data_IF_797299029580
#
_entry.id   IF_797299029580
#
_cell.length_a   1.000
_cell.length_b   1.000
_cell.length_c   1.000
_cell.angle_alpha   90.00
_cell.angle_beta   90.00
_cell.angle_gamma   90.00
#
_symmetry.space_group_name_H-M   'P 1'
#
loop_
_entity.id
_entity.type
_entity.pdbx_description
1 polymer ?
#
# COMPACT_ATOMS: atom_id res chain seq x y z
N UNK A 1 4.28 -8.55 4.25
CA UNK A 1 5.15 -8.83 2.84
C UNK A 1 5.08 -7.52 2.84
N UNK A 2 5.86 -6.23 1.81
CA UNK A 2 5.72 -5.52 0.88
C UNK A 2 4.33 -5.63 0.02
N UNK A 3 3.72 -4.46 -0.79
CA UNK A 3 3.20 -4.89 -1.68
C UNK A 3 3.99 -4.67 -3.24
N UNK A 4 3.99 -5.48 -3.88
CA UNK A 4 4.53 -5.27 -5.27
C UNK A 4 3.92 -6.08 -6.31
N UNK A 5 3.16 -5.12 -7.09
CA UNK A 5 2.59 -5.35 -8.43
C UNK A 5 3.62 -4.92 -9.15
N UNK A 6 3.30 -6.35 -9.94
CA UNK A 6 4.29 -5.97 -11.34
C UNK A 6 4.39 -4.86 -12.39
N UNK A 7 5.35 -3.96 -12.91
CA UNK A 7 5.25 -2.77 -13.71
C UNK A 7 4.32 -3.38 -15.19
N UNK A 8 4.88 -4.37 -15.48
CA UNK A 8 3.76 -5.24 -16.69
C UNK A 8 2.83 -6.43 -16.34
N UNK A 9 1.70 -6.35 -16.10
CA UNK A 9 0.93 -7.57 -15.79
C UNK A 9 0.61 -8.55 -16.50
N UNK A 10 1.04 -8.76 -17.36
CA UNK A 10 0.47 -9.24 -18.92
C UNK A 10 1.55 -10.89 -18.80
N UNK A 11 1.44 -12.02 -18.04
CA UNK A 11 2.68 -13.05 -18.50
C UNK A 11 2.62 -13.48 -19.71
N UNK A 12 3.63 -13.46 -20.20
CA UNK A 12 3.44 -14.09 -21.83
C UNK A 12 3.23 -12.63 -22.85
N UNK A 13 2.74 -11.82 -22.54
CA UNK A 13 2.02 -10.95 -23.34
C UNK A 13 2.89 -9.68 -23.35
N UNK A 14 4.09 -9.96 -24.73
CA UNK A 14 5.33 -8.85 -24.96
C UNK A 14 4.97 -8.06 -25.99
N UNK A 15 5.36 -6.76 -26.24
CA UNK A 15 4.59 -5.75 -27.25
C UNK A 15 6.04 -6.54 -28.16
N UNK A 16 5.99 -6.17 -29.14
CA UNK A 16 7.35 -6.01 -30.37
C UNK A 16 8.44 -5.23 -30.31
N UNK A 17 8.48 -4.27 -29.01
CA UNK A 17 9.82 -4.08 -28.29
C UNK A 17 10.47 -4.85 -27.37
N UNK A 18 9.49 -5.28 -26.89
CA UNK A 18 9.62 -6.20 -25.40
C UNK A 18 10.76 -7.98 -26.13
N UNK A 19 9.56 -8.54 -27.42
CA UNK A 19 10.01 -9.26 -28.07
C UNK A 19 11.66 -9.28 -28.70
N UNK A 20 11.72 -7.80 -29.67
CA UNK A 20 13.19 -7.26 -30.06
C UNK A 20 14.34 -7.13 -28.77
N UNK A 21 14.21 -6.92 -27.84
CA UNK A 21 14.84 -6.50 -27.06
C UNK A 21 15.49 -8.19 -26.35
N UNK A 22 14.78 -8.94 -25.88
CA UNK A 22 14.39 -10.17 -25.49
C UNK A 22 15.68 -10.91 -26.59
N UNK A 23 15.56 -10.81 -27.57
CA UNK A 23 15.75 -11.19 -29.49
C UNK A 23 17.56 -11.04 -29.15
N UNK A 24 17.90 -8.89 -28.82
CA UNK A 24 19.04 -8.78 -28.48
C UNK A 24 19.54 -9.36 -27.39
N UNK A 25 19.36 -9.58 -26.32
CA UNK A 25 19.77 -9.81 -24.77
C UNK A 25 20.23 -11.59 -25.26
N UNK A 26 19.56 -12.21 -26.18
CA UNK A 26 19.93 -13.92 -26.69
C UNK A 26 21.27 -13.79 -27.56
N UNK A 27 21.11 -13.12 -28.48
CA UNK A 27 21.62 -13.15 -29.83
C UNK A 27 23.55 -12.27 -29.14
N UNK A 28 23.75 -11.62 -27.87
CA UNK A 28 24.26 -10.82 -27.71
C UNK A 28 24.78 -10.74 -26.63
N UNK A 29 24.48 -11.60 -25.74
CA UNK A 29 25.02 -11.91 -23.97
C UNK A 29 26.50 -12.13 -23.82
N UNK A 30 27.25 -12.25 -25.04
CA UNK A 30 28.62 -12.66 -24.73
C UNK A 30 29.14 -11.44 -25.26
N UNK A 31 28.87 -10.22 -26.30
CA UNK A 31 29.77 -9.08 -26.61
C UNK A 31 29.36 -8.18 -25.65
N UNK A 32 30.29 -7.46 -24.93
CA UNK A 32 30.47 -6.43 -23.91
C UNK A 32 29.82 -5.17 -24.38
N UNK A 33 30.22 -4.76 -25.83
CA UNK A 33 29.91 -4.27 -26.69
C UNK A 33 28.70 -3.75 -27.07
N UNK A 34 28.07 -4.64 -26.68
CA UNK A 34 26.23 -4.74 -27.61
C UNK A 34 25.40 -4.88 -25.96
N UNK A 35 26.28 -5.32 -24.88
CA UNK A 35 25.70 -5.26 -23.95
C UNK A 35 25.00 -4.18 -23.45
N UNK A 36 23.37 -3.95 -23.36
CA UNK A 36 23.03 -3.15 -23.01
C UNK A 36 22.80 -3.92 -21.45
N UNK A 37 22.93 -2.82 -20.74
CA UNK A 37 22.74 -3.08 -18.85
C UNK A 37 21.50 -3.85 -18.53
N UNK A 38 20.80 -3.10 -17.60
CA UNK A 38 19.33 -4.00 -16.96
C UNK A 38 18.54 -3.13 -16.96
N UNK A 39 18.37 -2.16 -18.40
CA UNK A 39 16.83 -1.90 -18.84
C UNK A 39 15.73 -3.01 -18.13
N UNK A 40 14.77 -2.88 -17.43
CA UNK A 40 13.39 -3.93 -16.60
C UNK A 40 12.89 -3.95 -18.16
N UNK A 41 12.83 -5.42 -18.09
CA UNK A 41 11.98 -5.39 -19.72
C UNK A 41 10.29 -5.40 -19.22
N UNK A 42 9.88 -5.51 -18.50
CA UNK A 42 8.82 -4.71 -18.15
C UNK A 42 8.57 -3.27 -18.27
N UNK A 43 9.36 -2.74 -17.99
CA UNK A 43 9.34 -1.10 -18.59
C UNK A 43 9.00 -0.75 -19.90
N UNK A 44 9.99 -1.94 -20.79
CA UNK A 44 9.75 -1.29 -22.02
C UNK A 44 8.37 -2.16 -22.88
N UNK A 45 7.89 -3.15 -22.61
CA UNK A 45 6.31 -3.47 -22.61
C UNK A 45 5.74 -2.42 -22.17
N UNK A 46 5.34 -1.98 -21.03
CA UNK A 46 4.58 -0.77 -20.59
C UNK A 46 4.58 0.65 -21.11
N UNK A 47 6.12 0.88 -21.87
CA UNK A 47 6.34 2.08 -22.76
C UNK A 47 5.33 2.11 -24.21
N UNK A 48 6.01 0.82 -24.29
CA UNK A 48 5.13 0.65 -25.77
C UNK A 48 4.14 0.04 -26.11
N UNK A 49 3.32 -0.40 -24.78
CA UNK A 49 1.45 -0.58 -25.23
C UNK A 49 1.27 0.77 -24.62
N UNK A 50 1.72 1.68 -23.59
CA UNK A 50 0.86 3.32 -23.73
C UNK A 50 1.53 3.81 -24.78
N UNK A 51 2.25 4.07 -25.53
CA UNK A 51 2.34 4.85 -26.96
C UNK A 51 1.39 4.50 -27.86
N UNK A 52 1.22 2.76 -27.94
CA UNK A 52 -0.12 2.45 -29.45
C UNK A 52 -1.31 2.84 -28.86
N UNK A 53 -1.66 2.25 -27.12
CA UNK A 53 -3.02 2.85 -26.42
C UNK A 53 -3.98 4.75 -26.41
N UNK A 54 -2.62 5.11 -26.40
CA UNK A 54 -2.29 6.43 -26.75
C UNK A 54 -2.10 7.60 -27.85
N UNK A 55 -1.69 6.92 -29.05
CA UNK A 55 -1.37 7.36 -29.81
C UNK A 55 -0.66 9.02 -29.41
N UNK A 56 -0.01 8.93 -28.37
CA UNK A 56 1.38 9.53 -28.18
C UNK A 56 3.09 9.68 -29.27
N UNK A 57 2.44 10.56 -30.10
CA UNK A 57 3.36 10.91 -31.32
C UNK A 57 5.12 10.51 -30.60
N UNK A 58 5.26 11.60 -29.53
CA UNK A 58 6.75 11.49 -29.26
C UNK A 58 7.09 10.32 -28.68
N UNK A 59 6.33 9.37 -27.51
CA UNK A 59 6.38 8.30 -27.42
C UNK A 59 6.53 7.13 -27.72
N UNK A 60 5.99 7.24 -29.09
CA UNK A 60 5.83 6.37 -30.60
C UNK A 60 7.61 6.72 -31.04
N UNK A 61 7.51 8.02 -31.04
CA UNK A 61 9.15 8.07 -31.98
C UNK A 61 10.34 7.54 -31.16
N UNK A 62 10.46 7.82 -29.64
CA UNK A 62 11.14 7.24 -29.15
C UNK A 62 11.00 5.64 -28.92
N UNK A 63 9.98 5.13 -28.62
CA UNK A 63 9.96 3.51 -28.73
C UNK A 63 10.26 2.96 -30.20
N UNK A 64 10.08 3.43 -31.12
CA UNK A 64 10.21 3.80 -32.43
C UNK A 64 11.92 3.14 -33.04
N UNK A 65 12.46 4.37 -31.82
CA UNK A 65 14.09 4.62 -31.83
C UNK A 65 14.83 3.59 -31.87
N UNK A 66 14.20 3.30 -30.32
CA UNK A 66 14.66 1.70 -29.51
C UNK A 66 14.92 0.31 -30.38
N UNK A 67 13.35 0.09 -31.37
CA UNK A 67 13.08 -0.99 -32.04
C UNK A 67 14.23 -0.83 -32.99
N UNK A 68 14.73 0.46 -33.74
CA UNK A 68 15.37 0.47 -34.88
C UNK A 68 16.85 0.17 -34.18
N UNK A 69 17.38 0.91 -32.90
CA UNK A 69 18.78 0.48 -32.64
C UNK A 69 18.61 -0.85 -32.28
N UNK A 70 17.85 -1.71 -31.77
CA UNK A 70 17.82 -2.94 -31.60
C UNK A 70 17.86 -3.95 -32.66
N UNK A 71 17.18 -3.30 -33.93
CA UNK A 71 17.03 -4.15 -35.31
C UNK A 71 18.81 -4.31 -36.04
N UNK A 72 19.44 -3.09 -36.10
CA UNK A 72 21.13 -3.08 -36.46
C UNK A 72 21.98 -2.83 -35.48
N UNK A 73 21.93 -3.33 -34.43
CA UNK A 73 23.29 -3.15 -33.16
C UNK A 73 24.48 -2.30 -34.10
N UNK A 74 25.04 -3.03 -34.51
CA UNK A 74 26.56 -2.97 -34.92
C UNK A 74 26.60 -1.62 -36.16
N UNK A 75 25.56 -1.20 -36.66
CA UNK A 75 25.31 -0.14 -37.54
C UNK A 75 25.79 1.41 -36.67
N UNK A 76 25.28 1.16 -34.97
CA UNK A 76 25.34 2.29 -34.41
C UNK A 76 26.33 2.32 -33.26
N UNK A 77 27.17 3.48 -34.09
CA UNK A 77 28.76 3.17 -32.93
C UNK A 77 28.59 4.13 -31.73
N UNK A 78 27.49 4.81 -31.48
CA UNK A 78 26.82 4.70 -30.19
C UNK A 78 25.45 3.87 -29.56
N UNK A 79 25.38 3.25 -30.14
CA UNK A 79 24.34 2.41 -30.23
C UNK A 79 24.03 1.90 -28.54
N UNK A 80 24.86 1.37 -27.34
CA UNK A 80 23.95 1.34 -25.66
C UNK A 80 23.63 2.78 -25.63
N UNK A 81 24.73 4.16 -25.56
CA UNK A 81 24.24 5.20 -25.37
C UNK A 81 23.02 5.56 -25.71
N UNK A 82 22.98 5.39 -27.06
CA UNK A 82 21.49 6.30 -27.89
C UNK A 82 20.44 5.33 -26.69
N UNK A 83 20.62 3.69 -27.03
CA UNK A 83 19.14 3.42 -26.40
C UNK A 83 19.01 3.81 -24.98
N UNK A 84 19.68 3.48 -24.35
CA UNK A 84 19.42 3.85 -22.85
C UNK A 84 19.12 5.28 -22.46
N UNK A 85 19.27 6.43 -23.91
CA UNK A 85 18.93 7.82 -23.90
C UNK A 85 17.20 7.70 -23.94
N UNK A 86 17.59 6.98 -25.00
CA UNK A 86 15.91 7.01 -25.70
C UNK A 86 15.15 6.40 -24.49
N UNK A 87 15.83 5.33 -23.90
CA UNK A 87 15.11 4.40 -23.12
C UNK A 87 14.25 5.31 -21.56
N UNK A 88 15.62 5.73 -21.27
CA UNK A 88 14.88 7.11 -19.73
C UNK A 88 14.37 8.41 -20.51
N UNK A 89 14.45 8.56 -21.65
CA UNK A 89 13.80 9.61 -22.01
C UNK A 89 12.66 9.24 -22.43
N UNK A 90 12.38 8.25 -22.82
CA UNK A 90 10.39 7.63 -22.80
C UNK A 90 9.91 7.48 -21.29
N UNK A 91 10.44 7.07 -20.83
CA UNK A 91 10.29 6.68 -18.83
C UNK A 91 10.09 8.20 -18.47
N UNK A 92 11.32 9.17 -18.47
CA UNK A 92 10.76 10.64 -17.83
C UNK A 92 9.69 11.12 -18.42
N UNK A 93 9.75 10.98 -19.74
CA UNK A 93 8.24 11.29 -20.32
C UNK A 93 6.98 10.64 -19.78
N UNK A 94 6.84 9.46 -20.06
CA UNK A 94 5.43 8.69 -20.01
C UNK A 94 5.04 8.84 -18.29
N UNK A 95 6.10 8.52 -17.69
CA UNK A 95 6.09 8.18 -15.93
C UNK A 95 6.62 8.89 -15.20
N UNK A 96 6.73 10.09 -15.61
CA UNK A 96 7.49 11.02 -14.51
C UNK A 96 7.18 11.22 -12.99
N UNK A 97 6.30 10.41 -12.42
CA UNK A 97 5.70 10.46 -10.98
C UNK A 97 6.95 8.96 -10.46
N UNK A 98 6.53 8.26 -11.06
CA UNK A 98 7.14 6.34 -11.03
C UNK A 98 8.68 7.02 -11.35
N UNK A 99 9.62 8.09 -12.18
CA UNK A 99 10.63 7.53 -12.54
C UNK A 99 11.07 8.72 -11.64
N UNK A 100 10.67 9.72 -10.56
CA UNK A 100 11.03 10.60 -9.43
C UNK A 100 10.97 9.52 -8.63
N UNK A 101 10.44 8.88 -8.16
CA UNK A 101 10.76 7.97 -6.86
C UNK A 101 11.55 6.83 -7.36
N UNK A 102 11.62 6.11 -8.73
CA UNK A 102 12.62 5.74 -8.49
C UNK A 102 14.14 6.19 -8.69
N UNK A 103 14.49 7.59 -8.68
CA UNK A 103 15.19 8.22 -8.85
C UNK A 103 15.80 8.41 -7.16
N UNK A 104 14.90 8.62 -6.18
CA UNK A 104 15.04 8.51 -5.01
C UNK A 104 15.36 7.61 -4.46
N UNK A 105 15.22 6.05 -4.88
CA UNK A 105 15.36 4.78 -5.13
C UNK A 105 17.02 4.84 -4.73
N UNK A 106 17.32 4.84 -6.30
CA UNK A 106 18.63 4.94 -6.68
C UNK A 106 19.24 6.28 -6.32
N UNK A 107 19.20 7.44 -5.53
CA UNK A 107 19.77 7.78 -4.56
C UNK A 107 20.44 7.48 -3.11
N UNK A 108 19.17 6.38 -2.78
CA UNK A 108 20.00 5.60 -1.74
C UNK A 108 20.39 4.29 -1.63
N UNK A 109 20.54 4.00 -2.71
CA UNK A 109 21.08 2.49 -3.43
C UNK A 109 22.90 1.87 -3.06
N UNK A 110 22.96 1.36 -2.12
CA UNK A 110 24.10 1.15 -1.97
C UNK A 110 24.74 1.82 -0.78
N UNK A 111 23.94 2.54 0.02
CA UNK A 111 24.01 3.62 1.07
C UNK A 111 23.16 2.87 2.29
N UNK A 112 21.86 3.17 2.08
CA UNK A 112 21.00 3.04 3.31
C UNK A 112 19.35 2.50 2.16
N UNK A 113 18.16 2.24 3.63
CA UNK A 113 16.84 2.46 2.67
C UNK A 113 15.89 3.47 3.21
N UNK A 114 14.80 3.94 2.77
CA UNK A 114 13.98 4.52 3.23
C UNK A 114 12.53 3.58 3.31
N UNK A 115 12.25 3.20 4.25
CA UNK A 115 10.96 2.30 4.68
C UNK A 115 10.01 2.88 4.11
N UNK A 116 9.26 3.96 4.12
CA UNK A 116 8.35 4.68 3.38
C UNK A 116 7.94 4.60 1.79
N UNK A 117 9.61 4.59 1.16
CA UNK A 117 9.27 4.65 -0.30
C UNK A 117 9.55 3.04 -0.68
N UNK A 118 9.82 2.30 0.59
CA UNK A 118 9.68 0.56 0.19
C UNK A 118 8.37 0.40 0.12
N UNK A 119 7.78 0.95 1.32
CA UNK A 119 6.19 0.80 1.10
C UNK A 119 4.97 1.28 -0.04
N UNK A 120 5.85 2.12 -1.21
CA UNK A 120 5.57 2.56 -2.11
C UNK A 120 5.18 1.79 -3.24
N UNK A 121 4.45 1.26 -3.67
CA UNK A 121 4.56 0.15 -4.96
C UNK A 121 4.45 1.00 -6.53
N UNK A 122 5.50 0.44 -6.93
CA UNK A 122 5.43 1.08 -8.08
C UNK A 122 4.88 1.24 -9.66
N UNK A 123 4.40 -0.57 -8.96
CA UNK A 123 2.80 -0.72 -10.29
C UNK A 123 2.49 -0.43 -9.90
N UNK A 124 1.73 0.02 -8.71
CA UNK A 124 0.48 0.79 -9.12
C UNK A 124 0.55 2.44 -9.21
N UNK A 125 2.07 3.04 -8.75
CA UNK A 125 1.82 4.23 -9.22
C UNK A 125 2.30 4.33 -10.74
N UNK A 126 2.63 3.61 -11.16
CA UNK A 126 2.66 3.03 -12.94
C UNK A 126 1.10 3.29 -13.41
N UNK A 127 0.56 2.62 -12.95
CA UNK A 127 -1.19 2.13 -13.25
C UNK A 127 -2.14 3.63 -13.07
N UNK A 128 -1.91 4.22 -11.85
CA UNK A 128 -2.20 5.82 -11.52
C UNK A 128 -1.85 6.29 -12.46
N UNK A 129 -0.35 7.02 -12.91
CA UNK A 129 -0.20 7.72 -14.08
C UNK A 129 -0.95 7.16 -15.22
N UNK A 130 -0.84 5.60 -15.80
CA UNK A 130 -1.72 5.31 -17.04
C UNK A 130 -3.20 5.81 -16.62
N UNK A 131 -3.67 5.72 -15.62
CA UNK A 131 -5.42 5.90 -15.30
C UNK A 131 -5.59 7.81 -15.50
N UNK A 132 -4.49 7.93 -14.91
CA UNK A 132 -4.40 9.61 -14.83
C UNK A 132 -4.75 10.09 -16.26
N UNK A 133 -4.44 9.68 -17.16
CA UNK A 133 -4.76 10.51 -18.56
C UNK A 133 -6.35 10.42 -18.69
N UNK A 134 -7.35 9.73 -18.33
CA UNK A 134 -8.58 9.97 -18.45
C UNK A 134 -9.21 10.36 -17.50
N UNK A 135 -8.56 10.20 -16.20
CA UNK A 135 -9.36 10.58 -15.11
C UNK A 135 -8.72 11.53 -14.28
N UNK A 136 -9.67 12.92 -14.16
CA UNK A 136 -9.15 14.04 -12.75
C UNK A 136 -8.70 13.85 -11.90
N UNK A 137 -9.63 13.17 -11.12
CA UNK A 137 -9.09 12.52 -9.36
C UNK A 137 -7.63 12.11 -9.42
N UNK A 138 -7.02 10.94 -10.11
CA UNK A 138 -6.09 10.58 -10.37
C UNK A 138 -4.83 11.34 -11.10
N UNK A 139 -4.78 12.18 -11.91
CA UNK A 139 -4.49 13.06 -12.61
C UNK A 139 -4.18 14.39 -11.21
N UNK A 140 -4.67 14.97 -10.33
CA UNK A 140 -4.66 15.56 -9.44
C UNK A 140 -3.78 15.11 -8.30
N UNK A 141 -4.03 13.71 -7.80
CA UNK A 141 -2.75 13.01 -7.11
C UNK A 141 -1.70 12.62 -7.58
N UNK A 142 -1.70 12.66 -8.96
CA UNK A 142 0.30 12.40 -9.28
C UNK A 142 0.03 13.83 -9.64
N UNK A 143 0.26 14.99 -9.52
CA UNK A 143 0.47 16.30 -9.50
C UNK A 143 0.72 16.66 -8.06
N UNK A 144 -0.30 16.56 -7.08
CA UNK A 144 0.08 16.63 -5.98
C UNK A 144 1.25 15.71 -5.49
N UNK A 145 1.39 15.09 -5.89
CA UNK A 145 2.95 13.95 -5.48
C UNK A 145 4.03 13.88 -6.22
N UNK A 146 3.83 14.80 -7.19
CA UNK A 146 5.06 15.23 -7.81
C UNK A 146 5.09 17.17 -7.22
N UNK A 147 4.33 17.89 -7.00
CA UNK A 147 4.61 19.02 -6.32
C UNK A 147 5.54 18.48 -4.81
N UNK A 148 4.80 17.81 -4.17
CA UNK A 148 5.11 17.20 -2.66
C UNK A 148 7.08 16.88 -2.88
N UNK A 149 7.36 15.46 -3.89
CA UNK A 149 8.30 15.11 -3.96
C UNK A 149 9.12 16.34 -4.55
N UNK A 150 9.11 17.44 -5.24
CA UNK A 150 9.81 18.42 -5.87
C UNK A 150 10.24 19.26 -4.66
N UNK A 151 9.57 19.42 -3.36
CA UNK A 151 9.67 20.18 -2.38
C UNK A 151 11.08 19.68 -1.71
N UNK A 152 11.64 20.87 -1.25
CA UNK A 152 13.07 21.01 -0.61
C UNK A 152 13.43 21.51 0.72
N UNK A 153 11.86 21.78 1.11
CA UNK A 153 11.97 22.36 2.48
C UNK A 153 12.17 21.93 3.70
N UNK A 154 11.79 20.68 3.82
CA UNK A 154 11.48 19.19 4.55
C UNK A 154 13.17 18.05 4.67
N UNK A 155 13.19 17.57 5.93
CA UNK A 155 13.93 16.40 5.44
C UNK A 155 13.59 15.06 4.90
N UNK A 156 14.54 14.55 3.96
CA UNK A 156 13.48 13.64 2.90
C UNK A 156 12.43 12.33 3.04
N UNK A 157 12.59 12.36 4.49
CA UNK A 157 12.13 11.31 4.62
C UNK A 157 10.31 12.13 5.11
N UNK A 158 10.50 13.05 5.39
CA UNK A 158 9.48 13.87 5.84
C UNK A 158 8.44 13.97 4.48
N UNK A 159 9.23 14.14 3.80
CA UNK A 159 8.75 14.56 1.62
C UNK A 159 7.68 13.21 1.50
N UNK A 160 8.85 12.47 1.87
CA UNK A 160 8.17 10.77 1.45
C UNK A 160 7.19 10.57 1.99
N UNK A 161 6.98 10.82 3.44
CA UNK A 161 5.21 10.21 4.12
C UNK A 161 4.08 11.21 3.61
N UNK A 162 4.26 12.91 3.34
CA UNK A 162 3.41 13.82 2.84
C UNK A 162 3.74 12.77 1.37
N UNK A 163 4.20 12.33 0.67
CA UNK A 163 3.90 11.75 -1.03
C UNK A 163 2.41 10.37 -0.61
N UNK A 164 3.51 9.68 0.60
CA UNK A 164 2.80 8.53 0.78
C UNK A 164 1.37 8.83 1.25
N UNK A 165 1.14 9.94 2.15
CA UNK A 165 -0.22 10.31 2.15
C UNK A 165 -1.27 10.53 0.91
N UNK A 166 -1.07 10.79 0.11
CA UNK A 166 -1.77 11.12 -1.14
C UNK A 166 -1.46 9.85 -2.12
N UNK A 167 -0.58 9.48 -1.75
CA UNK A 167 -0.27 7.67 -3.04
C UNK A 167 -1.72 6.72 -2.25
N UNK A 168 -1.78 7.13 -0.65
CA UNK A 168 -2.84 6.16 -0.05
C UNK A 168 -3.99 6.71 -0.02
N UNK A 169 -4.28 7.74 -0.67
CA UNK A 169 -5.58 8.35 -1.10
C UNK A 169 -5.99 7.68 -2.40
N UNK A 170 -4.91 7.87 -3.33
CA UNK A 170 -4.92 7.87 -4.89
C UNK A 170 -5.44 6.18 -5.10
N UNK A 171 -4.72 5.55 -4.00
CA UNK A 171 -4.69 3.72 -4.17
C UNK A 171 -5.79 3.61 -3.96
N UNK A 172 -6.66 4.39 -3.04
CA UNK A 172 -7.78 3.44 -2.19
C UNK A 172 -8.88 4.36 -3.53
N UNK A 173 -8.70 5.13 -3.62
CA UNK A 173 -9.63 5.59 -5.22
C UNK A 173 -9.99 4.87 -6.45
N UNK A 174 -7.94 4.18 -6.95
CA UNK A 174 -8.02 3.51 -7.48
C UNK A 174 -8.96 1.88 -7.13
N UNK A 175 -8.10 1.08 -6.39
CA UNK A 175 -8.35 0.00 -6.17
C UNK A 175 -9.80 -0.23 -5.56
N UNK A 176 -10.59 0.77 -5.13
CA UNK A 176 -12.42 0.57 -4.99
C UNK A 176 -12.57 0.60 -6.74
N UNK A 177 -12.39 1.63 -7.15
CA UNK A 177 -13.66 1.46 -9.00
C UNK A 177 -13.15 0.33 -9.49
N UNK A 178 -11.95 -0.13 -9.41
CA UNK A 178 -11.15 -1.34 -10.06
C UNK A 178 -11.97 -2.44 -9.46
N UNK A 179 -12.51 -2.67 -7.88
CA UNK A 179 -13.35 -3.79 -7.90
C UNK A 179 -14.76 -3.59 -8.04
N UNK A 180 -15.37 -2.36 -7.78
CA UNK A 180 -17.07 -2.45 -8.12
C UNK A 180 -17.18 -1.86 -9.50
N UNK A 181 -16.06 -1.55 -10.16
CA UNK A 181 -16.34 -0.65 -11.93
C UNK A 181 -17.41 0.34 -11.85
N UNK A 182 -18.72 0.25 -12.52
CA UNK A 182 -19.77 1.19 -12.89
C UNK A 182 -20.47 1.48 -11.46
N UNK A 183 -20.58 0.66 -11.18
CA UNK A 183 -21.27 0.49 -9.33
C UNK A 183 -21.28 1.79 -8.31
N UNK A 184 -19.52 2.02 -8.39
CA UNK A 184 -19.48 2.78 -7.55
C UNK A 184 -18.99 3.89 -8.16
N UNK A 185 -19.56 5.46 -7.87
CA UNK A 185 -18.68 6.70 -7.99
C UNK A 185 -18.13 7.18 -7.12
N UNK A 186 -16.47 7.43 -7.05
CA UNK A 186 -16.44 7.84 -6.36
C UNK A 186 -14.96 9.02 -6.55
N UNK A 187 -15.00 10.13 -5.72
CA UNK A 187 -14.20 11.55 -6.31
C UNK A 187 -13.53 12.31 -4.92
N UNK A 188 -12.45 12.53 -5.34
CA UNK A 188 -11.91 13.54 -4.49
C UNK A 188 -12.78 14.92 -3.95
N UNK A 189 -13.06 15.09 -2.71
CA UNK A 189 -13.20 16.31 -2.21
C UNK A 189 -12.10 16.94 -2.26
N UNK A 190 -12.27 18.48 -2.87
CA UNK A 190 -11.21 19.80 -3.49
C UNK A 190 -11.06 19.93 -1.74
N UNK A 191 -10.05 20.02 -1.30
CA UNK A 191 -9.69 20.53 0.58
C UNK A 191 -9.74 22.06 0.16
N UNK A 192 -10.32 22.14 1.43
CA UNK A 192 -11.42 23.58 1.87
C UNK A 192 -10.96 23.59 3.19
N UNK A 193 -11.02 25.22 3.58
CA UNK A 193 -10.80 25.20 5.45
C UNK A 193 -11.66 24.70 5.99
N UNK A 194 -13.02 24.21 5.83
CA UNK A 194 -13.97 23.34 6.46
C UNK A 194 -13.46 21.81 6.66
N UNK A 195 -13.21 21.00 7.84
CA UNK A 195 -13.14 19.75 8.29
C UNK A 195 -14.13 19.29 7.40
N UNK A 196 -13.51 18.38 6.31
CA UNK A 196 -14.45 17.07 5.59
C UNK A 196 -13.99 15.91 5.67
N UNK A 197 -14.75 15.44 4.81
CA UNK A 197 -13.99 13.94 4.04
C UNK A 197 -13.43 13.72 3.27
N UNK A 198 -12.15 13.50 2.89
CA UNK A 198 -11.68 12.77 1.51
C UNK A 198 -12.12 13.08 0.30
N UNK A 199 -13.29 11.54 0.43
CA UNK A 199 -14.08 11.20 -0.76
C UNK A 199 -15.76 11.10 -0.87
N UNK A 200 -16.45 11.83 -1.70
CA UNK A 200 -17.81 11.56 -1.56
C UNK A 200 -17.81 10.11 -2.69
N UNK A 201 -18.77 9.62 -2.62
CA UNK A 201 -19.07 8.31 -2.68
C UNK A 201 -20.77 8.04 -3.16
N UNK A 202 -20.95 7.64 -4.21
CA UNK A 202 -22.25 6.80 -4.78
C UNK A 202 -22.21 5.64 -5.46
N UNK A 203 -22.59 4.55 -4.32
CA UNK A 203 -23.03 2.87 -4.59
C UNK A 203 -24.74 2.56 -5.02
N UNK A 204 -24.30 2.24 -6.44
CA UNK A 204 -25.69 1.42 -7.13
C UNK A 204 -25.43 0.04 -6.60
N UNK A 205 -26.83 -0.14 -5.60
CA UNK A 205 -27.31 -1.35 -5.40
C UNK A 205 -28.51 -1.75 -5.64
N UNK A 206 -29.27 -2.91 -5.63
CA UNK A 206 -30.34 -3.72 -6.23
C UNK A 206 -30.93 -3.69 -4.90
N UNK A 207 -32.16 -3.04 -4.78
CA UNK A 207 -33.02 -3.63 -3.60
C UNK A 207 -34.68 -3.78 -4.41
N UNK A 208 -35.09 -5.40 -3.96
CA UNK A 208 -36.36 -5.13 -4.33
C UNK A 208 -36.39 -5.42 -6.36
N UNK A 209 -35.64 -5.64 -7.05
CA UNK A 209 -35.67 -5.62 -8.64
C UNK A 209 -34.99 -4.07 -8.62
N UNK A 210 -34.91 -3.44 -7.91
CA UNK A 210 -34.87 -1.79 -8.29
C UNK A 210 -33.56 -1.40 -7.89
N UNK A 211 -32.87 -0.30 -8.89
CA UNK A 211 -31.44 0.16 -8.77
C UNK A 211 -31.95 1.64 -7.30
N UNK A 212 -31.04 1.49 -6.17
CA UNK A 212 -31.41 2.38 -5.59
C UNK A 212 -29.66 3.01 -5.14
N UNK A 213 -29.08 4.05 -5.64
CA UNK A 213 -28.13 4.38 -5.03
C UNK A 213 -27.84 5.03 -3.89
N UNK A 214 -26.89 4.79 -3.09
CA UNK A 214 -26.39 5.26 -1.37
C UNK A 214 -25.44 6.12 -1.67
N UNK A 215 -25.49 7.66 -0.78
CA UNK A 215 -24.78 8.50 -0.94
C UNK A 215 -24.10 8.34 0.37
N UNK A 216 -22.60 8.38 0.47
CA UNK A 216 -21.50 8.52 1.03
C UNK A 216 -20.44 8.84 1.30
N UNK A 217 -19.53 9.06 2.01
CA UNK A 217 -18.42 10.01 2.35
C UNK A 217 -16.89 8.71 2.77
N UNK A 218 -15.89 8.71 2.42
CA UNK A 218 -14.73 7.88 2.95
C UNK A 218 -13.92 9.12 3.63
N UNK A 219 -13.55 9.06 4.74
CA UNK A 219 -12.42 9.60 5.42
C UNK A 219 -11.06 8.65 5.61
N UNK A 220 -10.09 8.93 4.99
CA UNK A 220 -9.07 7.78 4.17
C UNK A 220 -7.93 8.53 5.68
N UNK A 221 -7.24 7.26 6.11
CA UNK A 221 -5.79 8.15 7.11
C UNK A 221 -5.01 6.86 7.04
N UNK A 222 -3.93 6.82 6.56
CA UNK A 222 -2.75 6.53 6.18
C UNK A 222 -1.88 6.36 7.70
N UNK A 223 -1.77 5.19 7.86
CA UNK A 223 -1.34 5.21 9.40
C UNK A 223 0.25 4.84 9.39
N UNK A 224 1.04 6.31 10.14
CA UNK A 224 2.42 5.77 10.18
C UNK A 224 3.00 4.87 11.25
N UNK A 225 4.04 4.53 11.01
CA UNK A 225 4.83 3.74 11.77
C UNK A 225 4.59 4.84 13.60
N UNK A 226 5.72 3.43 14.63
CA UNK A 226 5.20 4.16 15.99
C UNK A 226 6.63 5.06 15.99
N UNK A 227 6.31 6.32 16.04
CA UNK A 227 7.37 7.78 16.57
C UNK A 227 8.06 7.35 15.13
N UNK A 228 6.87 7.74 13.86
CA UNK A 228 7.91 7.57 13.09
C UNK A 228 8.60 8.88 12.31
N UNK A 229 8.47 10.08 13.34
CA UNK A 229 9.67 11.21 12.97
C UNK A 229 11.11 10.84 13.29
N UNK A 230 10.86 9.84 14.12
CA UNK A 230 12.60 9.77 14.89
C UNK A 230 12.71 8.43 14.30
N UNK A 231 11.74 7.16 14.65
CA UNK A 231 11.94 6.23 13.83
C UNK A 231 12.56 5.81 12.40
N UNK A 232 12.05 6.97 11.53
CA UNK A 232 12.50 6.53 10.25
C UNK A 232 14.08 7.07 10.17
N UNK A 233 14.67 8.06 10.66
CA UNK A 233 15.82 8.18 10.90
C UNK A 233 16.57 6.99 11.01
N UNK A 234 16.36 6.54 12.59
CA UNK A 234 16.85 5.49 12.93
C UNK A 234 17.61 4.03 12.10
N UNK A 235 15.98 3.90 11.50
CA UNK A 235 16.02 2.89 10.33
C UNK A 235 16.79 2.66 9.44
N UNK A 236 17.03 4.23 9.02
CA UNK A 236 18.11 4.77 7.96
C UNK A 236 19.33 4.30 8.40
N UNK A 237 19.82 4.77 9.94
CA UNK A 237 20.89 4.46 10.28
C UNK A 237 20.95 3.14 10.36
N UNK A 238 20.41 1.95 10.90
CA UNK A 238 20.12 0.85 11.23
C UNK A 238 20.48 -0.06 9.78
N UNK A 239 20.11 0.55 8.61
CA UNK A 239 20.35 0.23 7.13
C UNK A 239 21.77 0.52 6.43
N UNK A 240 22.35 1.77 7.10
CA UNK A 240 23.46 2.56 6.82
C UNK A 240 24.58 1.64 7.37
N UNK A 241 24.15 0.92 8.72
CA UNK A 241 25.43 -0.22 9.51
C UNK A 241 25.40 -1.20 9.02
N UNK A 242 24.12 -1.81 8.58
CA UNK A 242 23.94 -3.26 7.60
C UNK A 242 25.18 -2.88 6.37
N UNK A 243 24.90 -2.13 5.67
CA UNK A 243 25.46 -1.90 4.33
C UNK A 243 26.90 -1.92 4.74
N UNK A 244 28.08 -0.88 5.88
CA UNK A 244 29.17 -0.62 6.47
C UNK A 244 29.56 -1.91 6.60
N UNK A 245 28.39 -2.86 7.56
CA UNK A 245 29.45 -4.38 8.07
C UNK A 245 29.58 -5.08 6.47
N UNK A 246 28.70 -4.76 5.76
CA UNK A 246 28.85 -5.88 4.18
C UNK A 246 30.24 -5.50 3.58
N UNK A 247 30.08 -3.75 3.46
CA UNK A 247 31.76 -3.39 2.57
C UNK A 247 33.00 -3.92 3.43
N UNK A 248 32.65 -4.09 4.92
CA UNK A 248 34.18 -4.86 5.84
C UNK A 248 34.11 -5.61 5.48
N UNK A 249 33.34 -6.39 5.38
CA UNK A 249 33.48 -8.28 4.74
C UNK A 249 34.11 -8.31 3.67
N UNK A 250 33.46 -7.72 2.67
CA UNK A 250 33.93 -7.90 1.18
C UNK A 250 35.44 -7.25 1.00
N UNK A 251 35.79 -5.53 1.84
CA UNK A 251 37.62 -5.12 1.94
C UNK A 251 38.74 -6.49 2.53
N UNK A 252 37.52 -7.22 3.50
CA UNK A 252 38.52 -8.43 4.01
C UNK A 252 38.67 -9.51 2.78
N UNK A 253 37.98 -9.34 1.71
CA UNK A 253 38.17 -10.23 0.89
C UNK A 253 37.54 -11.58 1.64
N UNK A 254 36.43 -11.85 2.46
CA UNK A 254 35.44 -12.82 2.26
C UNK A 254 34.61 -13.05 0.92
N UNK A 255 34.92 -14.52 0.97
CA UNK A 255 34.36 -14.90 -0.26
C UNK A 255 32.29 -14.53 -0.12
N UNK A 256 31.81 -14.35 0.53
CA UNK A 256 30.45 -14.58 0.99
C UNK A 256 30.73 -13.36 1.84
N UNK A 257 29.93 -12.02 1.74
CA UNK A 257 29.26 -11.12 2.54
C UNK A 257 28.04 -11.30 3.09
N UNK A 258 27.85 -11.33 4.35
CA UNK A 258 26.36 -11.64 4.72
C UNK A 258 26.06 -10.38 6.44
N UNK A 259 24.93 -10.06 6.07
CA UNK A 259 24.78 -8.97 6.82
C UNK A 259 23.13 -9.11 7.41
N UNK A 260 22.70 -9.26 8.47
CA UNK A 260 21.19 -8.85 8.43
C UNK A 260 20.46 -7.62 9.23
N UNK A 261 19.34 -6.85 8.58
CA UNK A 261 18.97 -5.36 8.91
C UNK A 261 17.31 -5.80 9.67
N UNK A 262 16.98 -5.54 10.71
CA UNK A 262 15.51 -5.65 11.07
C UNK A 262 14.74 -4.23 10.85
N UNK A 263 13.93 -4.52 10.27
CA UNK A 263 12.42 -3.47 10.14
C UNK A 263 11.39 -3.80 10.92
N UNK A 264 11.25 -2.95 11.81
CA UNK A 264 10.43 -2.82 12.82
C UNK A 264 9.26 -1.81 13.00
N UNK A 265 8.27 -1.85 12.08
CA UNK A 265 7.35 -0.83 12.25
C UNK A 265 6.78 -0.43 13.53
N UNK A 266 6.30 -1.27 14.46
CA UNK A 266 6.17 -1.11 15.47
C UNK A 266 6.88 -0.78 17.09
N UNK A 267 7.83 -0.74 16.72
CA UNK A 267 9.21 -0.47 17.20
C UNK A 267 9.47 0.97 17.71
N UNK A 268 9.29 1.00 18.89
CA UNK A 268 9.44 2.96 19.43
C UNK A 268 10.92 2.95 19.38
N UNK A 269 11.31 4.68 19.62
CA UNK A 269 12.54 5.49 19.60
C UNK A 269 13.57 4.91 20.77
N UNK A 270 14.69 4.03 20.17
CA UNK A 270 15.76 4.06 21.20
C UNK A 270 15.57 2.64 21.26
N UNK A 271 16.46 1.94 22.51
CA UNK A 271 16.67 0.57 23.00
C UNK A 271 15.10 0.78 23.87
N UNK A 272 14.33 -0.42 23.82
CA UNK A 272 13.06 -0.60 23.70
C UNK A 272 13.18 -2.17 24.35
N UNK A 273 13.56 -1.96 25.98
CA UNK A 273 13.39 -3.72 26.61
C UNK A 273 12.53 -3.71 26.78
N UNK A 274 11.91 -4.68 26.23
CA UNK A 274 10.80 -5.25 26.39
C UNK A 274 9.57 -5.58 24.84
N UNK A 275 10.25 -5.18 24.35
CA UNK A 275 9.22 -5.39 22.79
C UNK A 275 9.42 -6.28 22.19
N UNK A 276 8.22 -7.06 22.13
CA UNK A 276 8.22 -7.91 21.63
C UNK A 276 7.81 -8.01 20.20
N UNK A 277 8.51 -8.43 19.50
CA UNK A 277 7.95 -8.76 17.52
C UNK A 277 6.93 -9.59 17.32
N UNK A 278 6.51 -10.55 18.06
CA UNK A 278 5.44 -11.87 18.44
C UNK A 278 3.84 -11.05 18.71
N UNK A 279 4.19 -9.82 19.04
CA UNK A 279 2.83 -9.16 19.71
C UNK A 279 1.95 -9.09 18.87
N UNK A 280 0.64 -9.65 19.83
CA UNK A 280 -0.62 -8.68 18.51
C UNK A 280 -1.43 -8.10 19.29
N UNK A 281 -0.96 -7.75 20.35
CA UNK A 281 -1.52 -6.31 21.22
C UNK A 281 -0.52 -5.20 20.96
N UNK A 282 0.63 -5.44 21.06
CA UNK A 282 1.65 -4.07 20.27
C UNK A 282 1.03 -4.02 19.12
N UNK A 283 0.90 -4.19 18.26
CA UNK A 283 -0.08 -3.82 16.91
C UNK A 283 -1.47 -3.37 16.80
N UNK A 284 -2.27 -4.10 17.83
CA UNK A 284 -4.05 -3.50 18.19
C UNK A 284 -3.53 -2.28 19.06
N UNK A 285 -2.63 -1.99 19.74
CA UNK A 285 -3.06 -0.40 20.44
C UNK A 285 -1.62 0.09 19.82
N UNK A 286 -0.91 0.13 19.42
CA UNK A 286 -0.27 1.13 17.84
C UNK A 286 -1.29 1.74 16.79
N UNK A 287 -2.01 0.90 16.28
CA UNK A 287 -3.27 1.03 15.48
C UNK A 287 -4.21 1.88 15.68
N UNK A 288 -4.74 1.45 16.99
CA UNK A 288 -5.80 2.24 17.96
C UNK A 288 -5.27 3.88 18.55
N UNK A 289 -3.94 3.91 18.83
CA UNK A 289 -3.58 5.32 18.90
C UNK A 289 -3.86 5.78 18.25
N UNK A 290 -3.33 5.68 16.87
CA UNK A 290 -2.87 6.40 15.48
C UNK A 290 -4.08 6.98 15.10
N UNK A 291 -4.96 5.39 14.87
CA UNK A 291 -6.39 5.88 14.45
C UNK A 291 -6.98 6.99 15.38
N UNK A 292 -6.71 7.27 16.68
CA UNK A 292 -7.69 7.69 17.56
C UNK A 292 -7.33 9.32 17.41
N UNK A 293 -5.68 9.44 16.77
CA UNK A 293 -4.94 10.31 17.08
C UNK A 293 -5.18 11.11 15.62
N UNK A 294 -6.13 10.65 14.36
CA UNK A 294 -5.88 10.81 13.13
C UNK A 294 -6.92 11.59 13.10
N UNK A 295 -8.18 10.44 13.19
CA UNK A 295 -9.81 10.38 12.64
C UNK A 295 -10.14 11.66 13.84
N UNK A 296 -10.83 12.81 13.04
CA UNK A 296 -11.76 14.04 13.85
C UNK A 296 -12.53 13.74 13.55
N UNK A 297 -13.45 13.56 14.89
CA UNK A 297 -15.32 14.06 14.43
C UNK A 297 -15.73 15.12 13.31
N UNK A 298 -15.15 16.18 13.28
CA UNK A 298 -15.26 17.01 12.65
C UNK A 298 -15.30 16.69 11.02
N UNK A 299 -14.41 15.37 10.98
CA UNK A 299 -14.74 15.07 9.42
C UNK A 299 -15.87 14.19 8.93
N UNK A 300 -16.63 13.61 9.99
CA UNK A 300 -17.68 12.99 9.90
C UNK A 300 -18.79 13.23 10.10
N UNK A 301 -19.00 14.71 9.96
CA UNK A 301 -20.24 15.75 9.63
C UNK A 301 -21.44 15.58 8.54
N UNK A 302 -20.57 15.37 7.28
CA UNK A 302 -21.32 15.85 5.78
C UNK A 302 -22.40 14.88 5.84
N UNK A 303 -21.97 13.63 6.21
CA UNK A 303 -23.52 12.71 6.45
C UNK A 303 -23.10 10.98 6.55
N UNK A 304 -22.93 10.02 6.37
CA UNK A 304 -22.89 8.97 6.62
C UNK A 304 -20.97 8.51 6.20
N UNK A 305 -20.25 8.58 6.88
CA UNK A 305 -19.04 9.11 6.70
C UNK A 305 -18.23 7.61 7.44
N UNK A 306 -17.46 6.88 6.15
CA UNK A 306 -17.06 5.31 6.91
C UNK A 306 -15.39 6.12 6.92
N UNK A 307 -14.40 5.69 8.17
CA UNK A 307 -13.04 5.68 8.84
C UNK A 307 -12.27 4.82 7.91
N UNK A 308 -11.51 4.86 6.78
CA UNK A 308 -10.42 4.19 6.14
C UNK A 308 -9.05 4.06 6.68
N UNK A 309 -8.70 3.23 7.61
CA UNK A 309 -7.42 3.11 8.08
C UNK A 309 -6.88 2.37 6.65
N UNK A 310 -5.65 3.06 6.21
CA UNK A 310 -4.75 2.51 5.52
C UNK A 310 -3.57 2.11 6.43
N UNK A 311 -3.24 0.89 6.28
CA UNK A 311 -1.88 0.22 7.41
C UNK A 311 -1.02 0.02 6.41
N UNK A 312 -0.76 0.06 4.81
CA UNK A 312 0.24 -0.31 4.26
C UNK A 312 1.71 -0.07 4.93
N UNK A 313 1.78 0.49 5.75
CA UNK A 313 2.74 0.88 6.48
C UNK A 313 3.05 0.29 7.77
N UNK A 314 2.12 -0.32 7.78
CA UNK A 314 1.66 -1.04 9.64
C UNK A 314 1.49 -2.68 9.34
N UNK A 315 2.68 -3.29 9.04
CA UNK A 315 2.43 -4.31 8.71
C UNK A 315 1.26 -5.58 9.69
N UNK A 316 0.46 -6.43 9.25
CA UNK A 316 0.06 -6.90 10.04
C UNK A 316 0.92 -8.49 10.67
N UNK A 317 0.40 -8.97 11.35
CA UNK A 317 1.12 -10.21 11.88
C UNK A 317 0.54 -11.84 11.06
N UNK A 318 0.52 -11.42 9.65
CA UNK A 318 0.16 -12.73 9.43
C UNK A 318 -1.09 -13.10 9.34
N UNK A 319 -2.01 -13.00 9.94
CA UNK A 319 -3.17 -13.78 10.51
C UNK A 319 -4.41 -14.26 9.03
N UNK A 320 -4.15 -13.45 8.23
CA UNK A 320 -4.97 -13.74 6.88
C UNK A 320 -6.41 -13.17 7.23
N UNK A 321 -7.19 -14.26 7.19
CA UNK A 321 -8.79 -13.87 6.83
C UNK A 321 -9.04 -13.74 8.68
N UNK A 322 -7.91 -14.21 9.75
CA UNK A 322 -8.58 -14.74 11.35
C UNK A 322 -8.37 -13.08 11.85
N UNK A 323 -8.14 -11.86 11.37
CA UNK A 323 -7.97 -10.93 11.68
C UNK A 323 -9.30 -10.28 11.85
N UNK A 324 -10.55 -11.29 11.08
CA UNK A 324 -11.66 -10.21 10.71
C UNK A 324 -12.28 -10.60 12.20
N UNK A 325 -12.09 -11.59 12.94
CA UNK A 325 -13.00 -12.46 13.81
C UNK A 325 -12.39 -12.37 15.45
N UNK A 326 -12.94 -12.59 16.60
CA UNK A 326 -12.43 -12.08 17.88
C UNK A 326 -11.56 -13.26 18.17
N UNK A 327 -11.48 -14.38 17.99
CA UNK A 327 -10.48 -15.34 18.00
C UNK A 327 -10.82 -16.12 16.78
N UNK A 328 -9.81 -16.52 16.16
CA UNK A 328 -9.31 -18.14 15.33
C UNK A 328 -8.51 -19.10 15.84
N UNK A 329 -8.69 -19.97 15.15
CA UNK A 329 -7.67 -21.47 15.03
C UNK A 329 -6.67 -21.52 14.18
N UNK A 330 -5.67 -21.02 14.45
CA UNK A 330 -4.74 -22.09 13.50
C UNK A 330 -4.21 -23.43 13.58
N UNK A 331 -3.89 -24.08 12.89
CA UNK A 331 -3.96 -25.78 12.78
C UNK A 331 -2.23 -25.94 12.88
N UNK A 332 -1.59 -25.16 12.59
CA UNK A 332 -0.32 -25.13 13.02
C UNK A 332 0.28 -24.09 14.14
N UNK A 333 -0.52 -22.86 14.50
CA UNK A 333 0.04 -22.35 16.05
C UNK A 333 -1.14 -22.28 16.69
N UNK A 334 -1.79 -22.91 17.24
CA UNK A 334 -2.93 -23.35 18.34
C UNK A 334 -4.09 -22.51 17.94
N UNK A 335 -5.08 -22.91 19.00
CA UNK A 335 -6.73 -22.18 19.26
C UNK A 335 -6.79 -20.98 19.68
N UNK A 336 -7.73 -20.57 19.73
CA UNK A 336 -8.18 -19.24 20.19
C UNK A 336 -7.24 -18.03 20.33
N UNK A 337 -6.55 -18.16 19.08
CA UNK A 337 -5.70 -16.21 18.51
C UNK A 337 -6.34 -15.29 18.27
N UNK A 338 -6.31 -14.31 19.07
CA UNK A 338 -7.00 -12.78 18.90
C UNK A 338 -7.04 -12.14 17.46
N UNK A 339 -7.89 -11.74 16.65
CA UNK A 339 -7.72 -11.29 15.11
C UNK A 339 -7.42 -9.84 15.28
N UNK A 340 -6.52 -9.39 15.43
CA UNK A 340 -5.89 -8.22 15.42
C UNK A 340 -7.02 -6.89 15.03
N UNK A 341 -7.31 -6.80 13.77
CA UNK A 341 -8.33 -5.67 13.03
C UNK A 341 -9.69 -6.17 13.91
N UNK A 342 -9.97 -6.83 14.30
CA UNK A 342 -11.71 -6.85 15.58
C UNK A 342 -11.41 -6.31 16.37
N UNK A 343 -10.11 -6.29 17.32
CA UNK A 343 -10.02 -6.11 18.20
C UNK A 343 -9.52 -4.61 18.38
N UNK A 344 -8.85 -4.09 17.24
CA UNK A 344 -8.64 -2.77 16.81
C UNK A 344 -10.56 -1.61 16.65
N UNK A 345 -11.30 -2.73 16.09
CA UNK A 345 -12.46 -2.14 15.91
C UNK A 345 -13.60 -1.98 17.02
N UNK A 346 -13.48 -3.05 17.79
CA UNK A 346 -14.32 -3.39 19.01
C UNK A 346 -14.02 -4.27 20.39
N UNK A 347 -12.48 -4.06 20.36
CA UNK A 347 -11.72 -4.68 22.14
C UNK A 347 -12.11 -3.84 23.25
N UNK A 348 -12.83 -4.16 23.97
CA UNK A 348 -12.85 -3.81 25.41
C UNK A 348 -11.73 -3.26 26.04
N UNK A 349 -11.23 -2.62 27.28
CA UNK A 349 -10.36 -2.39 27.73
C UNK A 349 -10.25 -3.19 28.77
N UNK A 350 -9.14 -3.96 29.12
CA UNK A 350 -9.25 -5.02 30.20
C UNK A 350 -9.27 -6.71 28.96
N UNK A 351 -9.87 -6.08 27.92
CA UNK A 351 -9.55 -8.02 27.70
C UNK A 351 -8.76 -8.75 27.00
N UNK A 352 -8.75 -9.69 27.12
CA UNK A 352 -7.09 -10.19 27.28
C UNK A 352 -7.29 -10.96 25.72
N UNK A 353 -5.45 -10.29 25.79
CA UNK A 353 -5.07 -10.60 24.09
C UNK A 353 -4.29 -12.04 23.86
N UNK A 354 -4.68 -13.23 23.06
CA UNK A 354 -3.90 -14.33 22.78
C UNK A 354 -3.43 -14.24 21.40
N UNK A 355 -1.98 -14.64 21.46
CA UNK A 355 -1.27 -15.07 20.69
C UNK A 355 -0.77 -16.56 20.05
N UNK A 356 -0.19 -16.74 18.62
CA UNK A 356 0.41 -17.88 18.14
C UNK A 356 1.23 -18.06 19.52
N UNK A 357 1.62 -19.50 20.13
CA UNK A 357 2.32 -20.40 20.86
C UNK A 357 3.88 -20.56 19.94
N UNK A 358 4.62 -20.23 20.91
CA UNK A 358 6.33 -20.12 19.94
C UNK A 358 6.33 -21.68 19.69
N UNK A 359 6.06 -22.86 20.91
CA UNK A 359 6.34 -23.88 20.89
C UNK A 359 4.97 -24.95 21.70
N UNK A 360 5.45 -25.84 21.11
CA UNK A 360 4.19 -26.43 22.36
C UNK A 360 4.41 -26.48 23.59
N UNK A 361 3.31 -25.92 24.37
CA UNK A 361 3.47 -25.90 25.86
C UNK A 361 3.87 -24.36 26.18
N UNK A 362 4.56 -23.51 25.39
CA UNK A 362 4.58 -21.65 25.48
C UNK A 362 3.09 -22.08 25.80
N UNK A 363 2.90 -20.50 26.51
CA UNK A 363 1.97 -19.78 26.70
C UNK A 363 1.75 -18.65 25.51
N UNK A 364 0.37 -18.75 25.94
CA UNK A 364 -0.03 -18.36 24.85
C UNK A 364 -0.63 -16.67 25.11
N UNK A 365 -0.29 -16.00 26.27
CA UNK A 365 -0.73 -14.93 26.81
C UNK A 365 -0.03 -13.59 26.14
N UNK A 366 -0.89 -12.24 25.74
CA UNK A 366 -0.18 -11.29 25.81
C UNK A 366 -0.62 -10.01 26.17
N UNK A 367 -0.96 -10.47 27.10
CA UNK A 367 -1.44 -9.29 28.30
C UNK A 367 -2.94 -9.31 27.98
N UNK A 368 -3.35 -8.05 28.24
CA UNK A 368 -4.76 -7.24 28.12
C UNK A 368 -5.16 -5.99 27.57
N UNK A 369 -5.16 -5.60 26.66
CA UNK A 369 -5.94 -4.02 26.40
C UNK A 369 -6.21 -3.37 27.41
N UNK A 370 -5.35 -1.61 26.64
CA UNK A 370 -4.96 -0.49 27.72
C UNK A 370 -6.28 -0.09 27.20
N UNK A 371 -6.89 -0.33 25.82
CA UNK A 371 -7.72 0.91 25.15
C UNK A 371 -8.99 0.27 24.58
N UNK A 372 -9.47 0.57 24.30
CA UNK A 372 -11.24 0.33 23.71
C UNK A 372 -11.04 0.52 22.47
N UNK A 373 -11.58 -0.76 21.44
CA UNK A 373 -11.53 -0.53 19.84
C UNK A 373 -12.49 0.42 19.61
N UNK A 374 -12.02 1.05 18.09
CA UNK A 374 -12.47 2.55 17.66
C UNK A 374 -14.12 3.04 17.78
N UNK A 375 -14.76 1.92 17.42
CA UNK A 375 -16.07 1.81 17.17
C UNK A 375 -16.85 1.88 18.73
N UNK A 376 -15.83 1.65 19.81
CA UNK A 376 -16.90 1.25 20.86
C UNK A 376 -15.82 2.08 22.35
N UNK A 377 -14.94 2.92 21.59
CA UNK A 377 -14.04 3.76 22.46
C UNK A 377 -14.94 5.18 23.09
N UNK A 378 -15.48 4.80 24.00
CA UNK A 378 -16.48 6.28 24.10
C UNK A 378 -15.70 7.78 24.63
N UNK A 379 -14.50 7.75 24.70
CA UNK A 379 -12.93 8.73 24.69
C UNK A 379 -13.02 8.99 23.40
N UNK A 380 -13.11 8.43 22.48
CA UNK A 380 -13.20 9.09 20.75
C UNK A 380 -14.55 9.15 20.35
N UNK A 381 -15.86 8.17 20.75
CA UNK A 381 -16.85 8.45 20.13
C UNK A 381 -16.88 9.00 18.77
N UNK A 382 -16.21 8.05 17.93
CA UNK A 382 -16.10 8.31 16.46
C UNK A 382 -17.71 8.20 15.82
N UNK A 383 -18.23 9.37 15.14
CA UNK A 383 -19.55 9.25 14.76
C UNK A 383 -19.14 8.46 13.30
N UNK A 384 -18.94 7.28 13.06
CA UNK A 384 -19.04 6.48 11.87
C UNK A 384 -19.96 5.24 11.40
N UNK A 385 -20.37 5.05 11.01
CA UNK A 385 -21.13 3.66 10.12
C UNK A 385 -20.67 2.53 10.56
N UNK A 386 -18.58 2.35 10.63
CA UNK A 386 -18.41 1.57 10.52
C UNK A 386 -16.55 1.84 10.57
N UNK A 387 -15.54 0.84 10.18
CA UNK A 387 -14.43 0.91 9.90
C UNK A 387 -13.69 0.21 8.64
N UNK A 388 -13.13 0.39 7.82
CA UNK A 388 -12.58 0.04 6.63
C UNK A 388 -10.79 -0.07 6.90
N UNK A 389 -10.60 -1.01 6.43
CA UNK A 389 -8.85 -0.98 6.91
C UNK A 389 -8.20 -1.87 5.42
N UNK A 390 -7.45 -0.91 4.90
CA UNK A 390 -6.74 -1.41 3.61
C UNK A 390 -5.47 -1.82 4.07
N UNK A 391 -5.05 -2.77 3.31
CA UNK A 391 -3.57 -3.67 4.27
C UNK A 391 -3.37 -4.37 2.72
N UNK A 392 -2.50 -5.20 3.13
CA UNK A 392 -1.51 -5.93 2.06
C UNK A 392 -1.25 -7.25 2.90
N UNK A 393 -1.68 -8.62 2.45
CA UNK A 393 -1.08 -9.83 2.71
C UNK A 393 -0.63 -10.72 1.31
N UNK A 394 -1.86 -11.26 0.40
CA UNK A 394 -1.31 -12.22 -0.67
C UNK A 394 -2.23 -11.60 -1.89
N UNK A 395 -2.22 -9.77 -1.29
CA UNK A 395 -2.96 -8.81 -2.43
C UNK A 395 -3.19 -7.44 -1.75
N UNK A 396 -3.92 -6.66 -2.22
CA UNK A 396 -4.47 -5.47 -1.50
C UNK A 396 -6.29 -6.02 -0.88
N UNK A 397 -6.20 -5.65 -0.31
CA UNK A 397 -7.56 -5.67 1.37
C UNK A 397 -8.25 -5.27 1.37
N UNK A 398 -9.24 -4.88 1.37
CA UNK A 398 -10.42 -3.99 1.96
C UNK A 398 -10.89 -5.20 2.83
N UNK A 399 -10.83 -5.34 4.61
CA UNK A 399 -11.44 -5.14 5.13
C UNK A 399 -12.49 -4.24 6.53
N UNK A 400 -13.93 -5.12 6.55
CA UNK A 400 -15.02 -4.17 7.18
C UNK A 400 -15.42 -4.35 8.22
N UNK A 401 -15.83 -3.50 9.25
CA UNK A 401 -16.61 -3.53 10.61
C UNK A 401 -17.14 -2.79 10.90
N UNK A 402 -18.78 -2.99 11.16
CA UNK A 402 -19.77 -2.21 10.70
C UNK A 402 -20.60 -1.80 12.01
N UNK A 403 -20.70 -0.66 12.77
CA UNK A 403 -21.64 -0.36 13.91
C UNK A 403 -22.89 -0.86 13.51
N UNK A 404 -23.50 -2.06 14.25
CA UNK A 404 -24.76 -2.03 13.99
C UNK A 404 -26.01 -1.26 14.20
N UNK A 405 -25.42 -0.39 15.22
CA UNK A 405 -26.41 0.41 15.99
C UNK A 405 -26.24 2.15 14.82
N UNK A 406 -25.83 2.21 14.30
CA UNK A 406 -25.56 2.89 13.62
C UNK A 406 -26.46 3.65 12.60
N UNK A 407 -27.01 4.76 13.12
CA UNK A 407 -28.19 5.75 12.05
C UNK A 407 -27.89 7.25 11.69
N UNK A 408 -28.29 7.58 10.88
CA UNK A 408 -28.39 8.93 10.31
C UNK A 408 -29.63 9.35 9.13
N UNK A 409 -30.66 10.06 9.89
CA UNK A 409 -31.91 10.27 8.98
C UNK A 409 -32.37 9.10 8.55
N UNK A 410 -32.24 8.67 7.25
CA UNK A 410 -32.95 7.66 6.26
C UNK A 410 -32.00 6.40 6.31
N UNK A 411 -30.96 6.82 6.38
CA UNK A 411 -29.69 5.75 6.79
C UNK A 411 -29.89 5.07 7.52
N UNK A 412 -29.88 3.56 7.37
CA UNK A 412 -29.86 2.73 8.70
C UNK A 412 -29.31 1.39 8.72
N UNK A 413 -28.98 0.11 9.13
CA UNK A 413 -27.99 -0.55 9.67
C UNK A 413 -27.84 -1.51 8.34
N UNK A 414 -29.11 -1.48 7.30
CA UNK A 414 -29.06 -2.05 6.16
C UNK A 414 -27.63 -1.17 4.94
N UNK A 415 -28.37 -0.03 5.25
CA UNK A 415 -27.16 0.45 3.90
C UNK A 415 -25.75 0.65 4.34
N UNK A 416 -25.43 0.15 5.84
CA UNK A 416 -24.06 0.51 6.73
C UNK A 416 -23.77 -0.64 5.88
N UNK A 417 -24.55 -1.80 6.05
CA UNK A 417 -23.69 -3.31 5.68
C UNK A 417 -23.78 -3.48 4.09
N UNK A 418 -24.63 -2.84 3.38
CA UNK A 418 -24.57 -3.39 1.95
C UNK A 418 -23.03 -2.16 1.45
N UNK A 419 -22.35 -1.05 2.12
CA UNK A 419 -21.73 -0.30 1.30
C UNK A 419 -20.40 -0.89 1.78
N UNK A 420 -20.12 -1.74 3.37
CA UNK A 420 -19.11 -2.68 3.84
C UNK A 420 -19.35 -3.49 2.98
N UNK A 421 -20.10 -4.41 2.84
CA UNK A 421 -20.09 -5.47 1.87
C UNK A 421 -19.71 -5.62 0.45
N UNK A 422 -20.14 -4.54 0.26
CA UNK A 422 -19.57 -4.16 -0.98
C UNK A 422 -18.09 -3.69 -1.71
N UNK A 423 -17.78 -2.86 -0.32
CA UNK A 423 -16.19 -1.90 -0.41
C UNK A 423 -15.11 -3.23 0.03
N UNK A 424 -15.72 -3.99 0.70
CA UNK A 424 -15.02 -5.25 1.61
C UNK A 424 -14.98 -6.62 1.07
N UNK A 425 -16.21 -7.06 0.76
CA UNK A 425 -16.39 -8.44 1.23
C UNK A 425 -16.20 -9.15 1.81
N UNK A 426 -15.03 -8.98 2.78
CA UNK A 426 -15.22 -9.42 4.20
C UNK A 426 -15.36 -8.72 5.10
N UNK A 427 -16.12 -8.78 6.04
CA UNK A 427 -16.70 -7.93 7.06
C UNK A 427 -17.50 -8.76 8.42
N UNK A 428 -17.24 -8.18 9.77
CA UNK A 428 -17.74 -8.41 10.45
C UNK A 428 -18.44 -7.20 11.52
N UNK A 429 -18.31 -7.55 12.45
CA UNK A 429 -19.18 -6.92 13.64
C UNK A 429 -18.74 -7.30 14.99
N UNK A 430 -19.25 -6.01 15.91
CA UNK A 430 -19.21 -6.37 17.28
C UNK A 430 -19.76 -7.48 18.20
N UNK A 431 -20.74 -7.77 17.33
CA UNK A 431 -21.35 -9.82 18.44
C UNK A 431 -20.29 -10.63 17.45
N UNK A 432 -19.49 -10.45 16.49
CA UNK A 432 -18.62 -11.24 15.94
C UNK A 432 -19.80 -12.16 15.19
N UNK A 433 -20.35 -11.88 14.60
CA UNK A 433 -21.97 -13.15 14.08
C UNK A 433 -20.98 -13.33 12.66
N UNK A 434 -20.05 -13.34 12.23
CA UNK A 434 -19.97 -14.06 11.22
C UNK A 434 -18.40 -14.57 11.52
N UNK A 435 -18.15 -14.94 12.87
CA UNK A 435 -16.92 -15.64 13.43
C UNK A 435 -17.12 -17.35 12.38
N UNK A 436 -17.72 -17.82 12.20
CA UNK A 436 -17.60 -18.85 11.22
C UNK A 436 -17.00 -18.80 10.14
N UNK A 437 -17.26 -17.61 9.75
CA UNK A 437 -16.24 -17.57 7.98
C UNK A 437 -14.45 -17.54 8.41
N UNK A 438 -14.59 -16.91 9.46
CA UNK A 438 -13.34 -16.64 9.86
C UNK A 438 -12.76 -17.25 10.99
N UNK A 439 -12.78 -18.29 11.67
CA UNK A 439 -12.39 -18.79 13.18
C UNK A 439 -11.23 -20.21 12.52
N UNK A 440 -10.89 -20.13 11.45
CA UNK A 440 -10.01 -21.15 10.92
C UNK A 440 -9.44 -20.73 10.04
N UNK A 441 -8.13 -20.44 10.51
CA UNK A 441 -6.54 -19.65 9.85
C UNK A 441 -7.02 -20.10 8.02
N UNK A 442 -6.47 -19.30 7.17
CA UNK A 442 -6.91 -20.07 5.93
C UNK A 442 -6.00 -18.72 5.21
N UNK A 443 -4.73 -19.23 4.74
CA UNK A 443 -4.14 -18.16 3.58
C UNK A 443 -5.04 -18.18 2.22
N UNK A 444 -4.88 -17.03 1.55
CA UNK A 444 -6.45 -16.94 0.63
C UNK A 444 -5.76 -16.64 -0.95
#
# INVERSE_FOLDING_TARGET
MLAHTPIWPVPGGQTDLGIAFAGHLTAHRRNPDLALGVPEFEWLDALRDRATRTGDTRLTALTNAMLGLLANPLAHSGFKADFMTAYEDARRYAYPLTRALIDERHRLSGLSQDYTLACIDLGQVRIIEDEAETDPSLKEFVRDMRAKLAATKLARHETLRQVFDVYGEALVCRLLRARLGGRLRIAKIPESAVPGPDFACELDVVRQGRTVTLQFYLEVKSLDIVAAPQRLPEMMDDALDVRIELEKQVNAGERIAMAEGVVAPYRPVGDAPGYDDRSIRLPVEAILQKAAGNFKNAQFRRGPTFALANLLRLPLPGQGVGTLTKAYDDPMFGNGISGVLWHVAFGQVGQRITRAAEFEGAGQDDGSLARAGLLVDQAVALDTPGLIVLHHDDGYRFDGFLDTAWTNGSWGPQDTEEVVRSLCGDYNDEADSRAANYNTFRRR
#
